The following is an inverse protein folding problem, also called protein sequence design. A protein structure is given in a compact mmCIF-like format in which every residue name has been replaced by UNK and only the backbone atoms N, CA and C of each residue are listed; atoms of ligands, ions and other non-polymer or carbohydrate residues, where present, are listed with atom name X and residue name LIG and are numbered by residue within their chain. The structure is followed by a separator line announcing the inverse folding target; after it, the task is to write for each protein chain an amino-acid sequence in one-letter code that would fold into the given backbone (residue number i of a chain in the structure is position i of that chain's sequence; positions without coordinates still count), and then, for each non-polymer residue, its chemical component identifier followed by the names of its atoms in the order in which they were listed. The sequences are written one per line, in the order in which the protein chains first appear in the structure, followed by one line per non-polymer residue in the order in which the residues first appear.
data_IF_344087618221
#
_entry.id   IF_344087618221
#
_cell.length_a   1.000
_cell.length_b   1.000
_cell.length_c   1.000
_cell.angle_alpha   90.00
_cell.angle_beta   90.00
_cell.angle_gamma   90.00
#
_symmetry.space_group_name_H-M   'P 1'
#
loop_
_entity.id
_entity.type
_entity.pdbx_description
1 polymer ?
#
# COMPACT_ATOMS: atom_id res chain seq x y z
N UNK A 1 -23.91 -18.33 25.49
CA UNK A 1 -24.84 -18.77 24.57
C UNK A 1 -24.05 -18.63 22.91
N UNK A 2 -23.74 -19.96 22.16
CA UNK A 2 -23.55 -19.66 20.91
C UNK A 2 -24.48 -19.08 19.88
N UNK A 3 -24.48 -18.09 18.92
CA UNK A 3 -25.30 -17.40 17.93
C UNK A 3 -24.68 -18.18 16.29
N UNK A 4 -25.55 -18.30 15.66
CA UNK A 4 -25.44 -18.53 14.18
C UNK A 4 -25.89 -17.13 13.92
N UNK A 5 -24.57 -16.07 12.77
CA UNK A 5 -24.60 -15.17 12.51
C UNK A 5 -23.65 -15.56 11.15
N UNK A 6 -24.06 -14.11 10.12
CA UNK A 6 -22.80 -13.96 9.44
C UNK A 6 -21.61 -12.73 10.16
N UNK A 7 -20.36 -12.38 9.30
CA UNK A 7 -19.71 -11.20 9.62
C UNK A 7 -20.64 -10.24 8.72
N UNK A 8 -21.26 -10.13 7.79
CA UNK A 8 -22.13 -8.91 7.61
C UNK A 8 -23.21 -8.88 8.20
N UNK A 9 -23.73 -9.22 9.84
CA UNK A 9 -24.60 -9.22 10.24
C UNK A 9 -24.29 -8.98 11.44
N UNK A 10 -23.44 -9.54 11.87
CA UNK A 10 -22.21 -8.54 12.95
C UNK A 10 -21.98 -7.42 13.02
N UNK A 11 -20.96 -7.55 12.15
CA UNK A 11 -20.47 -5.64 11.89
C UNK A 11 -21.53 -4.65 11.10
N UNK A 12 -22.96 -4.97 10.98
CA UNK A 12 -23.51 -4.05 11.39
C UNK A 12 -24.57 -3.75 12.43
N UNK A 13 -24.18 -4.46 12.93
CA UNK A 13 -24.66 -4.17 14.39
C UNK A 13 -24.43 -2.40 14.59
N UNK A 14 -25.26 -2.05 15.48
CA UNK A 14 -25.21 -0.48 16.36
C UNK A 14 -24.20 -0.48 16.63
N UNK A 15 -23.69 1.02 16.72
CA UNK A 15 -22.11 1.29 17.52
C UNK A 15 -23.08 1.91 19.40
N UNK A 16 -21.96 1.54 20.16
CA UNK A 16 -22.98 2.31 21.42
C UNK A 16 -22.91 3.90 21.05
N UNK A 17 -23.96 4.20 21.87
CA UNK A 17 -24.50 5.61 21.52
C UNK A 17 -23.39 6.43 22.59
N UNK A 18 -22.79 7.34 21.83
CA UNK A 18 -21.70 8.33 23.13
C UNK A 18 -22.02 9.68 22.86
N UNK A 19 -21.90 10.14 24.25
CA UNK A 19 -21.80 11.44 24.53
C UNK A 19 -20.42 12.14 24.88
N UNK A 20 -20.18 13.53 24.12
CA UNK A 20 -19.07 13.94 23.84
C UNK A 20 -18.70 14.74 25.30
N UNK A 21 -18.25 14.83 25.66
CA UNK A 21 -18.12 16.12 27.13
C UNK A 21 -16.69 16.68 27.21
N UNK A 22 -15.83 16.63 26.49
CA UNK A 22 -14.73 16.49 26.42
C UNK A 22 -14.39 18.52 25.78
N UNK A 23 -13.05 19.02 26.35
CA UNK A 23 -13.56 20.50 25.95
C UNK A 23 -12.25 20.29 24.66
N UNK A 24 -12.55 21.98 23.82
CA UNK A 24 -11.96 21.12 22.78
C UNK A 24 -10.38 22.11 22.81
N UNK A 25 -9.65 21.65 21.68
CA UNK A 25 -8.29 21.52 22.11
C UNK A 25 -7.42 22.15 20.73
N UNK A 26 -5.95 22.06 20.82
CA UNK A 26 -5.46 22.60 19.60
C UNK A 26 -4.71 21.08 19.07
N UNK A 27 -5.22 20.59 17.87
CA UNK A 27 -4.15 19.32 17.32
C UNK A 27 -2.73 19.42 17.17
N UNK A 28 -2.06 18.29 17.19
CA UNK A 28 -0.75 18.19 16.72
C UNK A 28 -0.22 18.57 15.57
N UNK A 29 0.90 19.62 15.60
CA UNK A 29 1.48 19.97 14.38
C UNK A 29 2.56 20.08 13.76
N UNK A 30 3.19 19.66 12.95
CA UNK A 30 4.68 19.58 12.60
C UNK A 30 5.13 20.16 11.18
N UNK A 31 5.92 20.76 10.96
CA UNK A 31 6.17 21.66 9.49
C UNK A 31 6.59 20.36 8.52
N UNK A 32 7.47 19.72 8.98
CA UNK A 32 8.00 18.65 8.06
C UNK A 32 6.88 17.61 7.80
N UNK A 33 5.48 17.37 8.31
CA UNK A 33 4.80 16.28 7.16
C UNK A 33 4.06 16.95 5.69
N UNK A 34 3.94 15.75 5.16
CA UNK A 34 4.03 15.56 3.86
C UNK A 34 2.61 16.64 3.56
N UNK A 35 2.60 17.22 2.22
CA UNK A 35 1.78 18.00 1.65
C UNK A 35 0.48 17.42 1.17
N UNK A 36 -0.68 17.77 1.10
CA UNK A 36 -2.10 17.47 0.95
C UNK A 36 -2.47 18.27 -0.45
N UNK A 37 -1.82 17.60 -1.57
CA UNK A 37 -2.08 17.78 -2.98
C UNK A 37 -3.14 17.74 -3.38
N UNK A 38 -4.21 16.62 -2.91
CA UNK A 38 -5.64 16.91 -3.28
C UNK A 38 -6.60 15.61 -2.08
N UNK A 39 -7.98 16.27 -1.94
CA UNK A 39 -8.71 15.57 -1.31
C UNK A 39 -9.99 15.13 -2.06
N UNK A 40 -10.15 13.83 -2.43
CA UNK A 40 -11.68 13.55 -2.56
C UNK A 40 -12.37 12.55 -3.02
N UNK A 41 -13.38 12.75 -2.83
CA UNK A 41 -14.31 11.15 -2.40
C UNK A 41 -13.60 9.94 -2.86
N UNK A 42 -13.32 8.87 -2.36
CA UNK A 42 -13.47 7.31 -2.59
C UNK A 42 -14.62 7.01 -3.31
N UNK A 43 -14.36 7.08 -4.78
CA UNK A 43 -15.70 6.41 -5.34
C UNK A 43 -16.11 5.12 -5.63
N UNK A 44 -14.81 4.47 -5.15
CA UNK A 44 -14.71 2.75 -5.09
C UNK A 44 -15.10 2.11 -3.63
N UNK A 45 -15.14 2.82 -2.96
CA UNK A 45 -15.24 2.26 -1.62
C UNK A 45 -16.49 2.46 -1.43
N UNK A 46 -17.54 1.90 -1.27
CA UNK A 46 -19.33 2.13 -1.36
C UNK A 46 -19.72 0.69 -0.53
N UNK A 47 -20.68 0.56 -0.03
CA UNK A 47 -20.93 -0.84 0.50
C UNK A 47 -21.08 -1.85 -0.69
N UNK A 48 -22.00 -1.22 -1.81
CA UNK A 48 -22.21 -2.03 -3.08
C UNK A 48 -21.30 -2.65 -3.55
N UNK A 49 -19.93 -2.05 -4.18
CA UNK A 49 -19.35 -2.34 -4.94
C UNK A 49 -18.46 -3.27 -3.82
N UNK A 50 -17.77 -3.04 -2.21
CA UNK A 50 -16.93 -3.95 -1.25
C UNK A 50 -18.23 -4.99 -0.87
N UNK A 51 -18.90 -5.12 -0.81
CA UNK A 51 -20.12 -6.00 -0.52
C UNK A 51 -20.08 -6.89 -2.03
N UNK A 52 -19.91 -6.65 -3.78
CA UNK A 52 -19.54 -8.08 -4.17
C UNK A 52 -18.53 -8.29 -4.21
N UNK A 53 -17.45 -7.92 -3.57
CA UNK A 53 -16.05 -8.11 -3.88
C UNK A 53 -16.18 -9.36 -2.61
N UNK A 54 -16.37 -9.03 -1.87
CA UNK A 54 -16.60 -10.00 -0.42
C UNK A 54 -17.46 -10.63 -0.01
N UNK A 55 -18.71 -10.41 -1.19
CA UNK A 55 -19.59 -11.32 -0.79
C UNK A 55 -20.16 -12.91 0.05
N UNK A 56 -19.32 -13.91 -0.69
CA UNK A 56 -18.68 -15.24 -0.16
C UNK A 56 -17.94 -15.07 1.04
N UNK A 57 -17.04 -13.99 1.86
CA UNK A 57 -16.69 -14.19 2.70
C UNK A 57 -17.63 -13.28 3.97
N UNK A 58 -17.92 -12.32 3.54
CA UNK A 58 -19.29 -11.73 4.55
C UNK A 58 -20.46 -12.45 4.74
N UNK A 59 -20.85 -13.47 4.10
CA UNK A 59 -22.17 -13.78 4.18
C UNK A 59 -21.86 -15.42 4.50
N UNK A 60 -20.32 -15.79 4.93
CA UNK A 60 -20.32 -16.59 5.39
C UNK A 60 -20.69 -17.39 7.07
N UNK A 61 -21.28 -18.12 7.02
CA UNK A 61 -22.01 -18.89 8.20
C UNK A 61 -20.87 -18.58 9.59
N UNK A 62 -21.08 -18.09 10.49
CA UNK A 62 -20.22 -17.74 11.80
C UNK A 62 -21.08 -18.21 13.09
N UNK A 63 -20.44 -19.60 13.71
CA UNK A 63 -20.80 -19.30 15.20
C UNK A 63 -20.34 -18.38 16.20
N UNK A 64 -20.54 -17.51 16.35
CA UNK A 64 -20.25 -16.72 17.56
C UNK A 64 -20.53 -17.51 18.70
N UNK A 65 -19.60 -17.46 19.79
CA UNK A 65 -19.62 -18.22 20.84
C UNK A 65 -19.58 -17.54 22.29
N UNK A 66 -19.13 -16.44 22.19
CA UNK A 66 -19.20 -15.24 22.97
C UNK A 66 -19.45 -14.16 22.50
N UNK A 67 -20.28 -12.95 23.30
CA UNK A 67 -20.12 -11.72 23.46
C UNK A 67 -18.78 -11.05 22.38
N UNK A 68 -19.15 -10.47 21.07
CA UNK A 68 -17.34 -10.00 20.42
C UNK A 68 -17.50 -8.54 20.96
N UNK A 69 -18.33 -7.91 22.16
CA UNK A 69 -17.88 -6.56 22.86
C UNK A 69 -17.93 -6.92 24.22
N UNK A 70 -17.57 -6.25 25.30
CA UNK A 70 -17.65 -6.16 26.36
C UNK A 70 -18.99 -4.75 26.43
N UNK A 71 -19.74 -5.99 27.27
CA UNK A 71 -21.30 -4.94 27.89
C UNK A 71 -20.89 -4.04 28.61
N UNK A 72 -21.57 -3.17 27.88
CA UNK A 72 -21.31 -1.27 28.27
C UNK A 72 -21.96 -1.20 29.57
N UNK A 73 -21.19 0.22 30.30
CA UNK A 73 -21.73 0.40 31.71
C UNK A 73 -22.69 1.95 31.00
N UNK A 74 -23.31 2.51 31.88
CA UNK A 74 -23.92 3.19 31.74
C UNK A 74 -22.83 4.64 31.39
N UNK A 75 -21.79 4.41 32.14
CA UNK A 75 -20.86 5.41 32.10
C UNK A 75 -19.82 5.38 30.61
N UNK A 76 -19.96 4.25 29.87
CA UNK A 76 -18.76 3.51 28.38
C UNK A 76 -19.48 4.22 27.86
N UNK A 77 -20.44 5.06 27.29
CA UNK A 77 -20.88 6.13 26.71
C UNK A 77 -20.25 7.80 26.73
N UNK A 78 -20.20 7.85 27.44
CA UNK A 78 -19.55 9.08 27.70
C UNK A 78 -18.15 9.46 27.90
N UNK A 79 -17.37 9.97 27.40
CA UNK A 79 -15.84 10.73 27.37
C UNK A 79 -15.45 12.01 27.73
N UNK A 80 -14.54 12.52 28.36
CA UNK A 80 -13.93 13.74 28.75
C UNK A 80 -12.58 14.09 27.66
N UNK A 81 -11.96 12.72 27.57
CA UNK A 81 -11.03 13.27 26.48
C UNK A 81 -10.81 12.28 25.66
N UNK A 82 -9.34 12.18 24.15
CA UNK A 82 -8.99 11.49 23.39
C UNK A 82 -8.66 10.46 24.20
N UNK A 83 -8.16 10.22 25.61
CA UNK A 83 -7.94 8.88 25.37
C UNK A 83 -8.72 7.87 26.27
N UNK A 84 -9.72 8.78 26.66
CA UNK A 84 -11.14 7.97 26.97
C UNK A 84 -12.02 7.28 25.98
N UNK A 85 -11.98 8.44 24.62
CA UNK A 85 -12.54 7.63 23.60
C UNK A 85 -11.92 6.57 23.31
N UNK A 86 -10.25 6.20 23.34
CA UNK A 86 -9.82 5.25 23.23
C UNK A 86 -10.07 4.19 23.83
N UNK A 87 -9.82 4.21 24.92
CA UNK A 87 -10.42 3.22 25.85
C UNK A 87 -11.33 2.62 26.18
N UNK A 88 -12.59 3.12 25.78
CA UNK A 88 -13.78 3.22 26.53
C UNK A 88 -14.87 2.75 25.65
N UNK A 89 -14.69 3.22 24.00
CA UNK A 89 -15.19 3.40 22.88
C UNK A 89 -14.51 2.24 22.36
N UNK A 90 -13.18 2.67 21.36
CA UNK A 90 -12.92 2.13 20.18
C UNK A 90 -12.07 1.12 20.74
N UNK A 91 -11.73 0.57 21.75
CA UNK A 91 -11.14 -0.75 22.36
C UNK A 91 -11.87 -1.64 22.42
N UNK A 92 -12.83 -1.29 23.55
CA UNK A 92 -13.86 -2.14 23.83
C UNK A 92 -15.66 -2.77 23.01
N UNK A 93 -15.04 -1.74 22.11
CA UNK A 93 -16.80 -1.89 21.68
C UNK A 93 -16.50 -1.51 19.86
N UNK A 94 -15.47 -1.05 19.15
CA UNK A 94 -14.91 -1.57 17.70
C UNK A 94 -14.04 -2.36 17.38
N UNK A 95 -13.11 -2.27 17.78
CA UNK A 95 -11.61 -3.57 17.69
C UNK A 95 -11.99 -4.51 17.73
N UNK A 96 -12.71 -5.38 18.72
CA UNK A 96 -13.16 -7.03 18.73
C UNK A 96 -13.79 -7.82 17.95
N UNK A 97 -14.94 -6.60 17.53
CA UNK A 97 -16.18 -7.24 16.54
C UNK A 97 -14.87 -7.48 15.06
N UNK A 98 -14.43 -6.15 15.00
CA UNK A 98 -13.55 -6.41 13.51
C UNK A 98 -12.66 -7.70 13.01
N UNK A 99 -11.53 -7.35 14.95
CA UNK A 99 -10.71 -8.64 14.87
C UNK A 99 -10.86 -10.26 14.87
N UNK A 100 -12.19 -10.52 15.40
CA UNK A 100 -13.14 -11.53 15.01
C UNK A 100 -13.44 -11.75 13.71
N UNK A 101 -13.85 -11.39 12.95
CA UNK A 101 -14.40 -11.14 12.37
C UNK A 101 -13.12 -11.39 10.85
N UNK A 102 -12.36 -10.32 11.19
CA UNK A 102 -11.09 -10.89 10.51
C UNK A 102 -10.61 -12.61 10.56
N UNK A 103 -10.13 -12.98 11.85
CA UNK A 103 -10.06 -14.31 12.31
C UNK A 103 -10.87 -15.00 11.81
N UNK A 104 -12.22 -14.96 11.60
CA UNK A 104 -13.43 -16.03 11.09
C UNK A 104 -13.11 -15.66 9.42
N UNK A 105 -12.78 -14.88 9.18
CA UNK A 105 -12.93 -14.78 7.52
C UNK A 105 -11.50 -15.68 6.97
N UNK A 106 -10.49 -15.13 7.61
CA UNK A 106 -9.24 -16.31 7.47
C UNK A 106 -9.11 -17.58 7.38
N UNK A 107 -10.23 -18.22 8.55
CA UNK A 107 -10.37 -19.31 8.60
C UNK A 107 -11.24 -19.71 7.81
N UNK A 108 -11.94 -18.95 7.30
CA UNK A 108 -13.50 -19.54 6.08
C UNK A 108 -12.59 -19.90 4.72
N UNK A 109 -11.63 -18.65 4.25
CA UNK A 109 -10.81 -19.19 3.06
C UNK A 109 -9.32 -19.78 3.32
N UNK A 110 -9.42 -20.65 4.39
CA UNK A 110 -8.47 -21.33 4.84
C UNK A 110 -7.04 -20.96 4.91
N UNK A 111 -6.90 -19.62 4.84
CA UNK A 111 -5.26 -18.79 5.15
C UNK A 111 -5.01 -18.39 6.96
N UNK A 112 -5.91 -19.19 7.86
CA UNK A 112 -5.46 -18.90 9.06
C UNK A 112 -4.02 -19.50 9.71
N UNK A 113 -3.61 -20.31 8.85
CA UNK A 113 -1.92 -21.12 9.09
C UNK A 113 -1.06 -20.46 8.63
N UNK A 114 -1.65 -19.40 7.68
CA UNK A 114 -0.04 -18.43 6.54
C UNK A 114 -0.39 -16.85 6.81
N UNK A 115 -1.41 -16.47 7.33
CA UNK A 115 -1.77 -15.34 7.89
C UNK A 115 -2.92 -14.87 8.88
N UNK A 116 -2.13 -13.78 9.97
CA UNK A 116 -2.64 -13.16 10.86
C UNK A 116 -3.18 -11.78 10.73
N UNK A 117 -4.33 -11.55 10.83
CA UNK A 117 -4.38 -9.43 10.57
C UNK A 117 -4.76 -9.65 12.40
N UNK A 118 -4.77 -8.62 12.95
CA UNK A 118 -4.99 -7.44 13.91
C UNK A 118 -4.72 -6.10 14.46
N UNK A 119 -5.69 -5.51 14.13
CA UNK A 119 -5.83 -4.42 14.67
C UNK A 119 -6.10 -3.99 16.03
N UNK A 120 -5.15 -2.97 16.54
CA UNK A 120 -4.99 -2.77 17.57
C UNK A 120 -4.23 -1.67 17.71
N UNK A 121 -3.90 -1.10 19.19
CA UNK A 121 -3.14 -0.02 19.11
C UNK A 121 -1.83 -0.22 18.95
N UNK A 122 -0.93 0.54 18.08
CA UNK A 122 -0.09 0.92 17.58
C UNK A 122 0.74 -0.08 18.68
N UNK A 123 1.19 0.19 20.26
CA UNK A 123 2.61 -0.18 20.74
C UNK A 123 3.35 -1.24 20.36
N UNK A 124 2.82 -1.94 19.81
CA UNK A 124 3.80 -2.79 18.92
C UNK A 124 4.90 -2.64 17.73
N UNK A 125 4.00 -1.64 17.04
CA UNK A 125 5.38 -0.87 15.86
C UNK A 125 6.11 -0.30 15.89
N UNK A 126 7.00 0.45 15.38
CA UNK A 126 7.77 1.30 15.92
C UNK A 126 8.79 1.97 14.26
N UNK A 127 8.88 2.60 13.77
CA UNK A 127 9.68 2.97 12.91
C UNK A 127 10.82 4.08 12.94
N UNK A 128 11.45 4.55 14.28
CA UNK A 128 12.10 5.52 14.92
C UNK A 128 13.35 4.52 15.64
N UNK A 129 14.28 4.82 15.55
CA UNK A 129 15.66 4.53 16.81
C UNK A 129 15.00 5.04 17.94
N UNK A 130 14.71 5.19 18.42
CA UNK A 130 14.49 5.77 20.00
C UNK A 130 12.88 5.80 20.10
N UNK A 131 11.90 5.11 19.72
CA UNK A 131 10.63 4.93 20.24
C UNK A 131 9.51 6.25 20.88
N UNK A 132 10.18 7.05 20.41
CA UNK A 132 9.50 8.45 20.73
C UNK A 132 7.67 8.09 20.00
N UNK A 133 6.87 8.52 20.80
CA UNK A 133 5.58 8.06 20.91
C UNK A 133 5.03 9.26 19.79
N UNK A 134 5.86 10.64 19.22
CA UNK A 134 4.68 10.83 19.14
C UNK A 134 4.96 10.80 17.10
N UNK A 135 6.09 10.05 17.00
CA UNK A 135 6.29 9.69 15.50
C UNK A 135 5.30 8.47 15.32
N UNK A 136 4.11 8.40 16.10
CA UNK A 136 3.38 6.68 15.75
C UNK A 136 2.13 6.79 15.52
N UNK A 137 1.42 5.99 14.87
CA UNK A 137 -0.41 6.48 14.90
C UNK A 137 -0.87 5.79 16.29
N UNK A 138 -1.54 6.06 16.20
CA UNK A 138 -2.86 5.50 17.91
C UNK A 138 -2.98 4.36 17.17
N UNK A 139 -3.38 3.86 16.07
CA UNK A 139 -3.37 2.39 15.55
C UNK A 139 -2.89 2.05 14.60
N UNK A 140 -2.34 0.70 14.63
CA UNK A 140 -1.70 -0.03 13.59
C UNK A 140 -2.76 -1.53 13.54
N UNK A 141 -2.69 -1.63 11.80
CA UNK A 141 -2.45 -3.36 11.79
C UNK A 141 -1.27 -3.90 11.52
N UNK A 142 -1.42 -4.82 12.49
CA UNK A 142 0.17 -5.81 12.37
C UNK A 142 -0.49 -7.32 12.27
N UNK A 143 0.89 -8.00 11.40
CA UNK A 143 1.03 -9.26 11.04
C UNK A 143 1.61 -10.32 11.10
N UNK A 144 1.85 -11.70 11.92
CA UNK A 144 2.91 -11.96 12.25
C UNK A 144 3.89 -12.17 11.16
N UNK A 145 3.45 -12.19 9.64
CA UNK A 145 4.47 -11.99 8.82
C UNK A 145 5.25 -11.24 8.28
N UNK A 146 4.78 -10.32 8.87
CA UNK A 146 5.65 -8.88 8.88
C UNK A 146 5.97 -8.10 10.34
N UNK A 147 6.91 -8.98 10.49
CA UNK A 147 8.00 -8.63 11.73
C UNK A 147 9.43 -8.36 11.40
N UNK A 148 10.00 -7.39 11.90
CA UNK A 148 11.38 -6.40 12.26
C UNK A 148 12.09 -7.22 13.42
N UNK A 149 13.53 -7.44 12.90
CA UNK A 149 14.47 -7.87 14.36
C UNK A 149 14.12 -9.32 14.54
N UNK A 150 15.86 -9.95 14.64
CA UNK A 150 16.06 -11.09 14.78
C UNK A 150 16.35 -11.36 16.03
N UNK A 151 15.76 -11.19 17.15
CA UNK A 151 16.11 -11.26 18.17
C UNK A 151 14.65 -11.32 19.19
N UNK A 152 14.65 -11.80 19.72
CA UNK A 152 13.49 -11.34 21.02
C UNK A 152 12.93 -10.22 21.18
N UNK A 153 14.06 -9.57 22.10
CA UNK A 153 14.18 -8.19 22.95
C UNK A 153 14.28 -7.56 22.11
N UNK A 154 14.25 -7.33 20.56
CA UNK A 154 13.69 -5.99 19.47
C UNK A 154 12.63 -6.42 18.64
N UNK A 155 11.77 -7.50 19.13
CA UNK A 155 10.67 -8.32 18.49
C UNK A 155 10.01 -6.57 17.92
N UNK A 156 9.97 -6.42 16.74
CA UNK A 156 8.39 -5.11 15.86
C UNK A 156 7.87 -5.89 14.74
N UNK A 157 6.64 -5.35 14.85
CA UNK A 157 5.71 -5.87 13.96
C UNK A 157 5.32 -4.43 12.88
N UNK A 158 5.62 -4.02 11.32
CA UNK A 158 5.26 -3.64 10.25
C UNK A 158 3.44 -3.00 11.29
N UNK A 159 3.75 -1.74 10.66
CA UNK A 159 2.39 -1.21 10.58
C UNK A 159 1.65 -1.30 9.14
N UNK A 160 0.69 -2.10 9.06
CA UNK A 160 0.41 -2.78 7.54
C UNK A 160 -1.09 -1.36 7.36
N UNK A 161 -1.28 -0.76 8.92
CA UNK A 161 -2.53 0.16 8.24
C UNK A 161 -2.58 1.45 9.12
N UNK A 162 -1.96 2.70 9.17
CA UNK A 162 -2.14 3.70 10.06
C UNK A 162 -3.03 3.98 10.37
N UNK A 163 -3.49 4.31 11.65
CA UNK A 163 -5.02 5.09 11.94
C UNK A 163 -4.80 6.09 13.67
N UNK A 164 -5.36 6.97 13.11
CA UNK A 164 -5.24 8.13 14.43
C UNK A 164 -6.52 7.84 15.03
N UNK A 165 -6.61 8.42 16.27
CA UNK A 165 -7.99 8.87 16.72
C UNK A 165 -8.39 10.64 17.08
N UNK A 166 -9.58 10.76 16.74
CA UNK A 166 -9.56 12.16 17.17
C UNK A 166 -10.86 13.14 17.60
N UNK A 167 -11.08 13.45 18.81
CA UNK A 167 -12.71 14.32 18.97
C UNK A 167 -12.72 14.99 17.80
N UNK A 168 -14.53 15.07 17.54
CA UNK A 168 -15.27 15.69 16.69
C UNK A 168 -15.09 16.71 16.85
N UNK A 169 -15.09 17.32 18.00
CA UNK A 169 -15.22 19.24 18.48
C UNK A 169 -13.70 19.28 17.90
N UNK A 170 -12.93 18.66 17.54
CA UNK A 170 -11.62 19.26 17.12
C UNK A 170 -10.92 18.65 15.73
N UNK A 171 -11.86 17.55 15.47
CA UNK A 171 -12.00 17.51 13.85
C UNK A 171 -13.04 16.73 13.38
N UNK A 172 -13.30 17.44 11.91
CA UNK A 172 -14.46 16.22 11.47
C UNK A 172 -13.98 16.69 9.52
N UNK A 173 -14.20 15.57 9.37
CA UNK A 173 -14.10 15.64 7.84
C UNK A 173 -14.59 16.89 6.63
N UNK A 174 -15.75 17.30 6.76
CA UNK A 174 -16.31 18.57 6.74
C UNK A 174 -15.80 19.92 6.22
N UNK A 175 -15.01 19.72 7.30
CA UNK A 175 -14.24 21.26 7.64
C UNK A 175 -13.30 21.34 6.60
N UNK A 176 -12.52 20.61 5.62
CA UNK A 176 -11.97 20.56 4.38
C UNK A 176 -12.58 21.53 3.49
N UNK A 177 -13.32 22.53 3.49
CA UNK A 177 -13.85 23.25 2.62
C UNK A 177 -13.87 24.81 3.43
N UNK A 178 -13.74 24.42 4.68
CA UNK A 178 -14.13 26.04 5.58
C UNK A 178 -13.60 26.63 5.11
N UNK A 179 -14.42 28.51 4.91
CA UNK A 179 -13.53 29.58 4.74
C UNK A 179 -12.48 30.41 6.05
N UNK A 180 -12.40 29.75 7.30
CA UNK A 180 -11.79 29.81 8.40
C UNK A 180 -10.76 29.45 8.12
N UNK A 181 -10.10 30.18 7.85
CA UNK A 181 -8.18 29.11 8.25
C UNK A 181 -7.90 28.27 9.12
N UNK A 182 -8.44 29.03 10.09
CA UNK A 182 -8.20 27.63 11.37
C UNK A 182 -8.69 26.90 11.75
N UNK A 183 -10.11 26.77 11.05
CA UNK A 183 -11.01 25.46 10.97
C UNK A 183 -9.82 24.72 9.80
N UNK A 184 -9.82 25.10 8.83
CA UNK A 184 -8.87 24.55 7.61
C UNK A 184 -7.40 23.88 7.78
N UNK A 185 -6.70 24.72 8.69
CA UNK A 185 -5.23 24.69 9.49
C UNK A 185 -5.56 23.39 10.23
N UNK A 186 -6.70 23.30 11.71
CA UNK A 186 -7.15 22.28 12.36
C UNK A 186 -7.73 21.26 11.61
N UNK A 187 -8.17 20.90 10.09
CA UNK A 187 -8.74 20.00 9.42
C UNK A 187 -6.95 19.62 8.87
N UNK A 188 -6.35 19.78 8.16
CA UNK A 188 -5.29 19.69 7.83
C UNK A 188 -4.53 18.56 8.72
N UNK A 189 -4.07 19.14 9.60
CA UNK A 189 -3.38 18.51 10.59
C UNK A 189 -3.09 16.88 11.00
N UNK A 190 -4.56 16.62 11.27
CA UNK A 190 -4.52 14.98 11.41
C UNK A 190 -4.80 14.18 10.00
N UNK A 191 -4.70 14.95 9.05
CA UNK A 191 -4.64 14.21 7.81
C UNK A 191 -2.66 14.15 7.44
N UNK A 192 -2.57 15.09 7.36
CA UNK A 192 -0.89 15.15 7.41
C UNK A 192 0.09 13.69 8.08
N UNK A 193 -0.61 13.89 9.28
CA UNK A 193 0.06 13.34 10.46
C UNK A 193 -0.31 11.51 9.55
N UNK A 194 -1.48 11.26 8.97
CA UNK A 194 -2.03 9.32 8.76
C UNK A 194 -0.74 9.78 7.30
N UNK A 195 -0.73 10.98 6.52
CA UNK A 195 0.49 10.77 5.58
C UNK A 195 1.48 10.38 5.83
N UNK A 196 2.08 11.24 7.17
CA UNK A 196 3.70 10.92 7.47
C UNK A 196 3.39 9.17 8.03
N UNK A 197 2.64 9.30 8.30
CA UNK A 197 2.41 7.61 9.14
C UNK A 197 3.02 6.39 7.48
N UNK A 198 2.12 6.54 6.39
CA UNK A 198 1.70 5.99 5.50
C UNK A 198 3.36 6.21 4.75
N UNK A 199 3.31 7.08 4.41
CA UNK A 199 5.33 7.70 4.09
C UNK A 199 6.17 7.03 4.42
N UNK A 200 6.13 6.84 5.68
CA UNK A 200 7.32 6.21 6.79
C UNK A 200 7.14 5.11 7.01
N UNK A 201 6.26 3.92 6.15
CA UNK A 201 5.96 2.71 6.25
C UNK A 201 5.58 1.99 4.95
N UNK A 202 5.41 2.90 4.24
CA UNK A 202 5.09 2.41 2.29
C UNK A 202 3.39 1.95 2.39
N UNK A 203 2.37 2.85 2.90
CA UNK A 203 1.80 2.16 3.35
C UNK A 203 0.55 2.78 2.13
N UNK A 204 -0.54 1.84 1.52
CA UNK A 204 -1.42 2.82 0.62
C UNK A 204 -2.67 3.43 1.49
N UNK A 205 -2.90 2.43 2.74
CA UNK A 205 -4.33 2.95 3.19
C UNK A 205 -3.72 3.76 4.61
N UNK A 206 -4.72 4.39 4.89
CA UNK A 206 -4.86 5.15 6.90
C UNK A 206 -6.35 5.36 6.86
N UNK A 207 -6.77 5.59 7.87
CA UNK A 207 -8.27 6.01 8.65
C UNK A 207 -7.82 7.11 10.05
N UNK A 208 -8.82 7.75 9.98
CA UNK A 208 -8.95 8.62 11.20
C UNK A 208 -10.23 8.65 11.80
N UNK A 209 -10.86 7.89 12.58
CA UNK A 209 -11.55 7.95 13.93
C UNK A 209 -12.01 8.85 15.09
N UNK A 210 -13.37 8.77 14.95
CA UNK A 210 -13.67 10.07 15.81
C UNK A 210 -15.22 9.30 16.51
N UNK A 211 -15.41 10.12 17.63
CA UNK A 211 -17.06 9.84 18.26
C UNK A 211 -17.56 10.11 17.07
N UNK A 212 -17.97 10.77 15.69
CA UNK A 212 -19.51 11.24 14.86
C UNK A 212 -18.82 10.56 13.54
N UNK A 213 -17.35 10.16 13.52
CA UNK A 213 -17.03 9.21 12.17
C UNK A 213 -15.81 8.83 12.06
N UNK A 214 -16.16 7.82 11.25
CA UNK A 214 -14.47 6.56 10.42
C UNK A 214 -14.78 7.67 8.98
N UNK A 215 -12.73 7.91 8.97
CA UNK A 215 -12.72 8.34 7.54
C UNK A 215 -11.70 7.57 7.60
N UNK A 216 -11.83 6.66 5.85
CA UNK A 216 -10.99 5.91 5.12
C UNK A 216 -10.22 6.54 4.15
N UNK A 217 -8.49 6.73 4.09
CA UNK A 217 -7.92 7.02 3.05
C UNK A 217 -7.40 5.78 1.98
N UNK A 218 -7.47 6.30 1.08
CA UNK A 218 -6.31 5.46 0.32
C UNK A 218 -5.37 6.84 -0.49
N UNK A 219 -4.25 6.60 -0.41
CA UNK A 219 -2.89 7.59 -0.20
C UNK A 219 -2.58 7.00 -1.64
N UNK A 220 -1.97 7.84 -2.52
CA UNK A 220 -1.24 7.79 -4.15
C UNK A 220 -0.34 8.73 -4.26
N UNK A 221 1.04 8.51 -4.51
CA UNK A 221 1.65 9.45 -4.32
C UNK A 221 1.75 10.53 -5.74
N UNK A 222 2.21 11.80 -5.96
CA UNK A 222 1.83 12.58 -6.44
C UNK A 222 3.67 12.34 -7.53
N UNK A 223 4.07 11.97 -8.83
CA UNK A 223 5.37 11.93 -8.90
C UNK A 223 5.64 13.46 -9.22
N UNK A 224 6.63 13.63 -8.76
CA UNK A 224 7.69 15.18 -8.76
C UNK A 224 7.77 15.49 -10.56
N UNK A 225 6.91 16.70 -10.77
CA UNK A 225 6.79 17.37 -12.22
C UNK A 225 8.19 17.19 -12.50
N UNK A 226 8.88 16.57 -13.84
CA UNK A 226 9.74 17.04 -14.35
C UNK A 226 9.88 18.72 -14.21
N UNK A 227 11.36 18.72 -13.35
CA UNK A 227 11.05 20.40 -12.88
C UNK A 227 12.35 21.21 -13.85
N UNK A 228 12.00 22.04 -14.50
CA UNK A 228 11.87 23.22 -15.48
C UNK A 228 13.81 23.24 -15.59
N UNK A 229 14.63 22.34 -15.00
CA UNK A 229 16.00 21.83 -14.69
C UNK A 229 16.33 21.06 -15.75
N UNK A 230 15.63 20.51 -16.12
CA UNK A 230 15.58 19.18 -17.21
C UNK A 230 15.84 19.41 -18.78
N UNK A 231 15.38 20.30 -19.04
CA UNK A 231 15.45 21.70 -20.47
C UNK A 231 16.65 22.29 -20.46
N UNK A 232 17.05 22.95 -19.39
CA UNK A 232 18.29 23.99 -19.41
C UNK A 232 19.65 23.29 -19.68
N UNK A 233 19.76 23.22 -20.80
CA UNK A 233 21.27 23.04 -21.16
C UNK A 233 22.52 23.54 -19.96
N UNK A 234 23.22 22.06 -19.73
CA UNK A 234 24.49 22.68 -19.05
C UNK A 234 25.11 23.84 -19.28
N UNK A 235 24.91 24.96 -18.34
CA UNK A 235 25.86 26.40 -18.70
C UNK A 235 27.66 26.12 -18.96
N UNK A 236 27.45 26.07 -20.27
CA UNK A 236 29.09 25.63 -20.44
C UNK A 236 29.89 27.21 -19.48
N UNK A 237 30.27 26.72 -18.33
CA UNK A 237 30.88 27.62 -17.99
C UNK A 237 32.61 28.32 -18.54
N UNK A 238 32.42 29.30 -18.82
CA UNK A 238 33.50 30.14 -19.53
C UNK A 238 34.57 29.79 -18.98
N UNK A 239 35.99 29.58 -18.72
CA UNK A 239 37.07 29.03 -18.43
C UNK A 239 37.32 30.42 -18.20
N UNK A 240 37.08 31.29 -17.24
CA UNK A 240 37.63 32.68 -16.77
C UNK A 240 38.57 32.26 -15.63
N UNK A 241 39.74 32.29 -16.03
CA UNK A 241 41.14 32.31 -15.26
C UNK A 241 41.28 33.65 -14.67
N UNK A 242 41.20 33.57 -13.25
CA UNK A 242 41.12 34.76 -12.62
C UNK A 242 42.93 34.53 -12.30
N UNK A 243 43.21 35.64 -12.63
CA UNK A 243 44.90 35.79 -12.27
C UNK A 243 45.06 36.51 -10.75
N UNK A 244 46.06 36.18 -10.61
CA UNK A 244 46.18 36.89 -9.50
C UNK A 244 47.50 37.85 -9.52
N UNK A 245 46.71 38.85 -8.83
CA UNK A 245 47.58 40.27 -8.37
C UNK A 245 47.82 40.24 -7.29
N UNK A 246 48.96 39.98 -7.00
CA UNK A 246 49.77 40.41 -6.02
C UNK A 246 50.24 41.46 -5.89
N UNK A 247 49.67 42.84 -4.52
CA UNK A 247 50.77 43.52 -4.29
C UNK A 247 50.89 43.72 -2.76
N UNK A 248 52.08 44.15 -2.40
CA UNK A 248 52.29 43.82 -1.83
C UNK A 248 51.59 45.31 -0.02
N UNK A 249 51.61 44.53 1.44
CA UNK A 249 52.12 45.45 2.15
C UNK A 249 51.44 45.15 3.94
N UNK A 250 52.27 44.63 4.60
CA UNK A 250 51.74 44.81 5.94
C UNK A 250 51.81 43.71 6.45
N UNK A 251 52.32 43.13 7.28
CA UNK A 251 51.70 41.62 8.34
C UNK A 251 50.95 42.13 9.32
N UNK A 252 50.62 41.32 9.29
CA UNK A 252 49.35 40.86 10.63
C UNK A 252 49.02 39.36 10.39
N UNK A 253 50.11 38.59 10.69
CA UNK A 253 50.33 37.57 10.83
C UNK A 253 49.87 37.02 12.38
N UNK A 254 48.65 37.08 13.13
CA UNK A 254 48.66 36.40 14.31
C UNK A 254 46.86 36.18 14.89
N UNK A 255 46.05 36.97 13.64
CA UNK A 255 44.45 37.08 14.00
C UNK A 255 43.62 35.66 12.78
N UNK A 256 44.49 34.97 12.00
CA UNK A 256 44.09 34.53 11.69
C UNK A 256 43.34 32.89 11.70
N UNK A 257 43.57 32.41 12.86
CA UNK A 257 43.96 31.11 13.75
C UNK A 257 42.44 31.46 14.44
N UNK A 258 41.92 32.04 15.00
CA UNK A 258 40.54 32.42 15.43
C UNK A 258 39.25 32.71 14.69
N UNK A 259 39.00 32.49 12.92
CA UNK A 259 38.07 32.53 12.21
C UNK A 259 38.30 31.13 11.53
N UNK A 260 38.80 30.26 11.53
CA UNK A 260 38.89 29.14 10.47
C UNK A 260 38.27 27.99 11.33
N UNK A 261 37.62 28.28 13.23
CA UNK A 261 37.12 27.22 14.03
C UNK A 261 35.44 27.83 13.87
N UNK A 262 34.83 28.62 13.40
CA UNK A 262 33.56 29.15 13.65
C UNK A 262 32.39 28.26 12.04
N UNK A 263 33.27 27.28 11.22
CA UNK A 263 32.58 26.50 10.91
C UNK A 263 32.24 25.04 11.21
N UNK A 264 30.89 25.23 11.46
CA UNK A 264 30.20 24.12 12.64
C UNK A 264 29.89 23.27 10.67
N UNK A 265 31.09 21.73 10.92
CA UNK A 265 30.20 20.80 10.01
C UNK A 265 28.42 20.41 10.16
N UNK A 266 27.81 21.07 9.71
CA UNK A 266 26.66 20.64 9.58
C UNK A 266 26.45 19.31 8.37
N UNK A 267 27.44 18.20 8.58
CA UNK A 267 27.05 17.27 7.98
C UNK A 267 26.18 16.41 8.60
N UNK A 268 24.79 16.71 8.12
CA UNK A 268 24.08 15.72 8.43
C UNK A 268 24.26 14.60 7.33
N UNK A 269 24.12 13.57 7.58
CA UNK A 269 24.60 12.16 6.67
C UNK A 269 23.37 12.57 5.81
N UNK A 270 23.80 12.63 4.28
CA UNK A 270 22.90 12.47 3.22
C UNK A 270 22.34 10.99 3.25
N UNK A 271 21.37 9.99 3.18
CA UNK A 271 20.74 8.97 2.92
C UNK A 271 20.43 9.37 1.49
N UNK A 272 20.65 8.94 0.39
CA UNK A 272 19.91 9.24 -0.42
C UNK A 272 18.27 8.90 -0.25
N UNK A 273 17.45 10.13 0.19
CA UNK A 273 16.00 10.11 0.28
C UNK A 273 15.30 9.78 -1.01
N UNK A 274 14.13 9.23 -1.01
CA UNK A 274 13.55 8.53 -2.14
C UNK A 274 13.17 10.05 -2.67
N UNK A 275 12.51 9.51 -4.27
CA UNK A 275 12.21 10.75 -5.11
C UNK A 275 11.86 11.57 -4.42
N UNK A 276 11.96 12.73 -4.76
CA UNK A 276 11.07 13.86 -4.35
C UNK A 276 9.70 13.91 -4.63
N UNK A 277 9.00 13.72 -3.55
CA UNK A 277 7.71 13.47 -3.84
C UNK A 277 6.74 15.63 -3.91
N UNK A 278 5.73 15.85 -4.99
CA UNK A 278 4.70 16.69 -4.86
C UNK A 278 3.70 17.06 -4.08
N UNK A 279 3.53 16.16 -3.47
CA UNK A 279 2.64 15.74 -2.54
C UNK A 279 1.44 14.65 -2.41
N UNK A 280 0.73 14.42 -1.92
CA UNK A 280 0.27 13.61 -1.97
C UNK A 280 -1.34 13.87 -2.76
N UNK A 281 -1.98 12.49 -3.23
CA UNK A 281 -3.48 12.50 -3.61
C UNK A 281 -4.28 11.46 -2.30
N UNK A 282 -5.42 12.06 -2.01
CA UNK A 282 -6.00 11.31 -1.00
C UNK A 282 -7.46 11.09 -1.58
N UNK A 283 -8.10 10.22 -1.71
CA UNK A 283 -9.06 9.56 -1.91
C UNK A 283 -9.95 9.11 -0.41
N UNK A 284 -10.98 10.20 0.07
CA UNK A 284 -11.61 9.59 1.56
C UNK A 284 -12.91 9.22 1.65
N UNK A 285 -13.15 8.20 2.41
CA UNK A 285 -14.78 8.13 2.31
C UNK A 285 -14.86 8.16 4.26
N UNK A 286 -15.95 9.11 4.39
CA UNK A 286 -16.27 9.13 5.65
C UNK A 286 -17.37 8.37 5.73
N UNK A 287 -17.70 7.99 6.79
CA UNK A 287 -18.42 6.88 7.58
C UNK A 287 -18.98 7.41 9.11
N UNK A 288 -20.27 7.83 8.86
CA UNK A 288 -21.60 8.07 10.11
C UNK A 288 -21.32 7.07 11.16
N UNK A 289 -20.57 7.44 12.29
CA UNK A 289 -20.86 6.27 13.90
C UNK A 289 -21.95 5.90 13.65
N UNK A 290 -23.22 6.80 13.66
CA UNK A 290 -24.53 6.49 13.66
C UNK A 290 -25.13 5.29 12.63
N UNK A 291 -24.23 4.81 11.60
CA UNK A 291 -24.73 4.06 10.82
C UNK A 291 -24.62 2.65 10.93
N UNK A 292 -25.97 1.88 10.79
CA UNK A 292 -26.02 0.53 11.25
C UNK A 292 -27.17 -0.07 10.29
N UNK A 293 -27.30 -1.49 10.83
CA UNK A 293 -27.84 -2.08 9.48
C UNK A 293 -27.98 -1.97 7.81
N UNK A 294 -28.39 -2.73 7.35
CA UNK A 294 -28.04 -2.34 6.01
C UNK A 294 -27.04 -2.61 5.24
N UNK A 295 -25.95 -3.39 5.35
CA UNK A 295 -25.08 -3.44 5.33
C UNK A 295 -24.26 -4.08 3.63
N UNK A 296 -25.23 -3.98 2.84
CA UNK A 296 -25.41 -4.49 1.28
C UNK A 296 -25.45 -3.25 0.72
N UNK A 297 -25.75 -1.99 1.10
CA UNK A 297 -25.98 -0.62 0.71
C UNK A 297 -25.82 0.49 2.04
N UNK A 298 -25.27 0.13 2.52
CA UNK A 298 -25.09 0.96 3.97
C UNK A 298 -23.38 0.77 4.43
N UNK A 299 -22.34 1.50 4.89
CA UNK A 299 -21.24 1.30 5.44
C UNK A 299 -21.12 1.38 6.76
N UNK A 300 -21.01 0.72 7.42
CA UNK A 300 -21.12 0.57 9.29
C UNK A 300 -19.86 1.05 9.56
N UNK A 301 -19.16 1.47 11.08
CA UNK A 301 -17.73 1.67 10.96
C UNK A 301 -17.25 0.78 11.30
N UNK A 302 -17.90 -0.33 11.65
CA UNK A 302 -17.18 -1.62 11.80
C UNK A 302 -16.82 -2.69 10.65
N UNK A 303 -17.38 -2.21 9.47
CA UNK A 303 -18.22 -3.12 8.31
C UNK A 303 -16.82 -2.48 7.40
N UNK A 304 -16.38 -1.18 7.32
CA UNK A 304 -15.45 -0.37 6.71
C UNK A 304 -14.84 -0.65 7.41
N UNK A 305 -13.93 -0.52 8.35
CA UNK A 305 -12.48 -1.25 9.00
C UNK A 305 -12.49 -2.51 8.30
N UNK A 306 -13.34 -3.49 8.44
CA UNK A 306 -13.13 -4.70 8.32
C UNK A 306 -12.74 -4.57 6.73
N UNK A 307 -13.57 -4.34 6.00
CA UNK A 307 -12.63 -3.93 4.73
C UNK A 307 -11.51 -3.49 4.38
N UNK A 308 -11.25 -2.03 5.02
CA UNK A 308 -9.90 -1.31 4.79
C UNK A 308 -9.04 -2.62 5.55
N UNK A 309 -9.02 -3.11 6.83
CA UNK A 309 -8.44 -3.41 7.10
C UNK A 309 -7.60 -5.01 6.32
N UNK A 310 -8.68 -5.56 5.42
CA UNK A 310 -8.52 -7.09 4.62
C UNK A 310 -7.71 -6.70 3.69
N UNK A 311 -8.22 -5.29 2.77
CA UNK A 311 -7.32 -5.01 1.54
C UNK A 311 -5.63 -4.11 1.98
N UNK A 312 -5.55 -3.77 3.37
CA UNK A 312 -4.51 -3.17 3.41
C UNK A 312 -3.53 -4.48 4.14
N UNK A 313 -4.21 -5.41 4.43
CA UNK A 313 -3.31 -6.45 4.94
C UNK A 313 -2.95 -8.02 4.22
N UNK A 314 -4.11 -7.96 2.93
CA UNK A 314 -3.67 -9.39 2.27
C UNK A 314 -3.77 -8.52 0.61
N UNK A 315 -4.55 -7.41 0.48
CA UNK A 315 -4.24 -6.95 -1.06
C UNK A 315 -3.37 -6.30 -0.88
N UNK A 316 -3.59 -5.21 -2.03
CA UNK A 316 -2.17 -4.41 -2.49
C UNK A 316 -1.78 -3.46 -2.05
N UNK A 317 -1.29 -3.22 -0.41
CA UNK A 317 -1.15 -2.18 0.59
C UNK A 317 0.26 -1.45 0.29
N UNK A 318 1.22 -1.30 -0.48
CA UNK A 318 2.09 -0.73 -1.03
C UNK A 318 2.04 0.62 -1.08
N UNK A 319 2.54 1.88 -1.27
CA UNK A 319 2.30 3.28 -1.75
C UNK A 319 2.51 3.15 -2.80
N UNK A 320 2.18 3.88 -4.10
CA UNK A 320 2.34 3.90 -5.45
C UNK A 320 1.94 4.99 -5.61
N UNK A 321 2.78 5.64 -7.18
CA UNK A 321 2.54 6.35 -8.21
C UNK A 321 0.37 6.38 -9.25
N UNK A 322 0.44 5.15 -9.26
CA UNK A 322 -0.57 4.42 -9.92
C UNK A 322 -1.07 3.24 -9.16
N UNK A 323 -2.07 2.57 -9.39
CA UNK A 323 -3.02 1.05 -8.75
C UNK A 323 -3.51 0.79 -9.73
N UNK A 324 -3.95 -0.48 -9.90
CA UNK A 324 -4.90 -1.01 -10.57
C UNK A 324 -6.09 -0.69 -10.33
N UNK A 325 -7.29 -0.95 -11.25
CA UNK A 325 -8.67 -0.93 -10.68
C UNK A 325 -9.25 -1.59 -9.78
N UNK A 326 -10.04 -0.89 -9.42
CA UNK A 326 -10.20 -1.65 -7.47
C UNK A 326 -11.07 -3.14 -7.76
N UNK A 327 -11.45 -3.73 -9.52
CA UNK A 327 -12.61 -5.10 -9.60
C UNK A 327 -11.32 -5.69 -10.34
N UNK A 328 -9.96 -6.05 -10.42
CA UNK A 328 -8.75 -6.34 -11.35
C UNK A 328 -7.87 -7.31 -10.47
N UNK A 329 -7.55 -7.97 -11.62
CA UNK A 329 -6.15 -9.08 -10.57
C UNK A 329 -5.50 -9.25 -11.95
N UNK A 330 -4.32 -10.30 -11.19
CA UNK A 330 -3.08 -10.06 -12.35
C UNK A 330 -2.29 -11.66 -12.05
N UNK A 331 -1.98 -12.34 -13.60
CA UNK A 331 -1.33 -13.54 -13.09
C UNK A 331 -0.27 -13.91 -12.08
N UNK A 332 -0.50 -15.40 -11.50
CA UNK A 332 0.74 -15.28 -11.79
C UNK A 332 1.42 -16.96 -12.60
N UNK A 333 2.33 -17.20 -12.05
CA UNK A 333 3.46 -17.75 -13.15
C UNK A 333 2.68 -19.35 -13.20
N UNK A 334 1.84 -19.65 -12.02
CA UNK A 334 0.92 -21.31 -12.15
C UNK A 334 -0.05 -21.38 -13.26
N UNK A 335 -0.67 -19.77 -13.74
CA UNK A 335 -2.12 -19.77 -14.37
C UNK A 335 -2.79 -19.95 -13.75
N UNK A 336 -2.54 -19.33 -12.12
CA UNK A 336 -3.77 -18.81 -11.03
C UNK A 336 -3.98 -17.13 -11.51
N UNK A 337 -4.56 -16.58 -10.52
CA UNK A 337 -4.72 -15.16 -10.70
C UNK A 337 -4.85 -15.02 -9.50
N UNK A 338 -4.44 -13.84 -8.74
CA UNK A 338 -4.56 -12.89 -7.78
C UNK A 338 -5.45 -11.37 -7.77
N UNK A 339 -6.52 -11.31 -7.03
CA UNK A 339 -7.02 -10.14 -6.78
C UNK A 339 -6.82 -9.29 -6.41
N UNK A 340 -6.60 -7.94 -7.03
CA UNK A 340 -5.97 -6.69 -6.03
C UNK A 340 -6.14 -6.18 -5.12
N UNK A 341 -7.42 -5.71 -4.35
CA UNK A 341 -7.96 -5.68 -3.76
C UNK A 341 -8.12 -6.65 -2.73
N UNK A 342 -8.47 -8.04 -3.04
CA UNK A 342 -8.74 -8.86 -1.99
C UNK A 342 -7.53 -9.53 -1.66
N UNK A 343 -6.93 -9.51 -2.40
CA UNK A 343 -5.39 -10.41 -2.25
C UNK A 343 -5.75 -11.83 -2.44
N UNK A 344 -7.45 -12.34 -2.91
CA UNK A 344 -7.52 -13.74 -3.09
C UNK A 344 -7.05 -14.24 -4.40
N UNK A 345 -6.31 -15.60 -4.48
CA UNK A 345 -6.43 -16.67 -5.25
C UNK A 345 -7.80 -16.64 -6.08
N UNK A 346 -7.45 -16.65 -7.30
CA UNK A 346 -8.95 -16.81 -8.31
C UNK A 346 -8.03 -17.41 -9.17
N UNK A 347 -9.29 -18.29 -10.01
CA UNK A 347 -8.88 -19.48 -10.83
C UNK A 347 -9.32 -19.24 -12.48
N UNK A 348 -9.77 -17.68 -12.36
CA UNK A 348 -10.45 -16.73 -14.05
C UNK A 348 -9.72 -15.53 -13.68
N UNK A 349 -9.40 -14.97 -14.62
CA UNK A 349 -8.78 -13.55 -14.46
C UNK A 349 -10.45 -13.14 -14.29
N UNK A 350 -10.06 -11.45 -13.70
CA UNK A 350 -11.08 -10.75 -13.53
C UNK A 350 -10.43 -9.22 -13.73
N UNK A 351 -10.61 -8.65 -15.12
CA UNK A 351 -9.68 -7.05 -15.38
C UNK A 351 -8.75 -7.18 -15.69
N UNK A 352 -7.73 -7.84 -16.54
CA UNK A 352 -6.46 -8.18 -16.31
C UNK A 352 -5.48 -6.95 -16.19
N UNK A 353 -4.89 -6.52 -15.03
CA UNK A 353 -4.36 -5.40 -15.00
C UNK A 353 -3.33 -5.46 -13.89
N UNK A 354 -1.78 -4.90 -14.44
CA UNK A 354 -0.77 -5.24 -13.54
C UNK A 354 -0.89 -4.73 -12.11
N UNK A 355 -0.26 -5.09 -10.85
CA UNK A 355 0.03 -4.30 -9.76
C UNK A 355 0.57 -2.52 -9.40
N UNK A 356 0.98 -2.28 -10.75
CA UNK A 356 1.73 -1.35 -11.06
C UNK A 356 1.63 -0.74 -12.57
N UNK A 357 0.30 -0.12 -12.82
CA UNK A 357 0.05 0.08 -14.34
C UNK A 357 0.54 0.97 -15.48
N UNK A 358 1.24 2.00 -14.25
CA UNK A 358 1.97 2.76 -14.94
C UNK A 358 3.84 2.30 -15.01
N UNK A 359 3.79 0.97 -14.96
CA UNK A 359 5.54 0.60 -14.77
C UNK A 359 5.98 0.96 -16.52
N UNK A 360 6.90 1.82 -17.06
CA UNK A 360 7.38 2.34 -17.51
C UNK A 360 8.90 1.43 -18.57
N UNK A 361 9.13 0.82 -17.76
CA UNK A 361 10.69 -0.27 -17.88
C UNK A 361 9.71 -1.56 -18.58
N UNK A 362 8.78 -1.47 -18.63
CA UNK A 362 7.99 -2.57 -19.38
C UNK A 362 8.31 -3.28 -21.00
N UNK A 363 8.69 -4.30 -21.43
CA UNK A 363 9.33 -4.74 -22.88
C UNK A 363 10.32 -5.60 -22.77
N UNK A 364 10.36 -5.96 -24.06
CA UNK A 364 11.27 -7.34 -23.80
C UNK A 364 12.92 -6.89 -23.47
N UNK A 365 13.49 -7.55 -22.43
CA UNK A 365 14.75 -7.29 -21.87
C UNK A 365 15.52 -8.79 -22.23
N UNK A 366 16.57 -8.84 -22.99
CA UNK A 366 17.00 -10.23 -23.63
C UNK A 366 18.77 -10.27 -22.80
N UNK A 367 18.94 -11.47 -22.72
CA UNK A 367 20.12 -11.85 -22.30
C UNK A 367 20.76 -12.68 -23.43
N UNK A 368 22.70 -12.60 -23.15
CA UNK A 368 23.53 -13.59 -24.26
C UNK A 368 23.55 -14.84 -23.60
N UNK A 369 22.91 -15.68 -23.56
CA UNK A 369 23.12 -17.42 -23.10
C UNK A 369 24.02 -18.20 -23.84
N UNK A 370 24.59 -17.88 -24.91
CA UNK A 370 25.90 -18.68 -25.58
C UNK A 370 26.00 -17.89 -27.16
N UNK A 371 26.24 -18.76 -27.83
CA UNK A 371 26.92 -18.44 -29.17
C UNK A 371 25.92 -19.28 -29.85
N UNK A 372 24.93 -19.25 -31.33
CA UNK A 372 24.73 -20.40 -32.24
C UNK A 372 25.74 -20.76 -33.07
N UNK A 373 25.44 -22.30 -33.64
CA UNK A 373 26.47 -22.90 -34.62
C UNK A 373 27.05 -21.77 -35.47
N UNK A 374 26.50 -20.96 -36.41
CA UNK A 374 27.14 -19.88 -37.18
C UNK A 374 28.00 -18.61 -36.52
N UNK A 375 27.90 -18.90 -34.88
CA UNK A 375 29.07 -17.83 -34.44
C UNK A 375 28.04 -16.29 -33.93
N UNK A 376 26.86 -16.27 -34.60
CA UNK A 376 26.26 -14.93 -33.95
C UNK A 376 25.40 -15.14 -32.24
N UNK A 377 25.23 -14.30 -31.38
CA UNK A 377 24.81 -14.76 -29.77
C UNK A 377 23.59 -15.23 -29.71
N UNK A 378 23.59 -16.26 -29.13
CA UNK A 378 22.13 -17.01 -28.77
C UNK A 378 21.53 -15.81 -27.89
N UNK A 379 20.27 -15.03 -27.99
CA UNK A 379 19.61 -14.19 -27.25
C UNK A 379 18.64 -15.41 -26.35
N UNK A 380 17.85 -15.06 -25.30
CA UNK A 380 17.01 -15.24 -24.78
C UNK A 380 16.38 -14.44 -23.64
N UNK A 381 14.84 -14.04 -23.99
CA UNK A 381 13.90 -13.05 -23.27
C UNK A 381 14.41 -13.44 -21.58
N UNK A 382 14.31 -12.69 -21.26
CA UNK A 382 14.55 -12.95 -19.61
C UNK A 382 12.73 -12.80 -18.76
N UNK A 383 12.94 -13.67 -17.90
CA UNK A 383 11.88 -14.18 -16.88
C UNK A 383 11.08 -12.81 -16.40
N UNK A 384 11.25 -11.85 -15.66
CA UNK A 384 11.43 -10.13 -15.11
C UNK A 384 10.56 -9.80 -16.24
N UNK A 385 11.65 -9.88 -17.32
CA UNK A 385 10.65 -9.17 -18.94
C UNK A 385 9.40 -9.82 -19.35
N UNK A 386 9.20 -10.87 -19.45
CA UNK A 386 8.24 -11.55 -19.62
C UNK A 386 7.03 -11.37 -18.71
N UNK A 387 7.20 -11.27 -17.63
CA UNK A 387 6.09 -11.08 -16.51
C UNK A 387 5.59 -9.71 -16.58
N UNK A 388 6.63 -8.88 -17.19
CA UNK A 388 5.72 -7.23 -16.78
C UNK A 388 5.21 -7.11 -18.90
N UNK A 389 5.34 -7.86 -19.39
CA UNK A 389 4.87 -7.89 -21.04
C UNK A 389 3.56 -7.76 -20.98
N UNK A 390 2.87 -7.08 -21.78
CA UNK A 390 1.08 -6.90 -22.12
C UNK A 390 0.46 -7.97 -22.54
N UNK A 391 -0.64 -8.14 -22.09
CA UNK A 391 -1.68 -9.53 -21.81
C UNK A 391 -2.61 -9.50 -22.99
N UNK A 392 -2.68 -10.28 -23.98
CA UNK A 392 -3.66 -10.30 -25.00
C UNK A 392 -4.50 -11.23 -25.05
N UNK A 393 -5.52 -11.54 -25.36
CA UNK A 393 -6.21 -12.83 -25.84
C UNK A 393 -6.05 -13.45 -26.95
N UNK A 394 -5.43 -14.33 -27.54
CA UNK A 394 -5.40 -15.53 -28.69
C UNK A 394 -6.04 -16.76 -28.23
N UNK A 395 -6.79 -16.84 -29.67
CA UNK A 395 -8.11 -18.08 -29.16
C UNK A 395 -9.13 -18.77 -28.14
N UNK A 396 -9.17 -17.15 -26.93
CA UNK A 396 -9.95 -17.91 -25.81
C UNK A 396 -8.95 -18.09 -24.89
N UNK A 397 -7.60 -17.76 -24.95
CA UNK A 397 -6.02 -17.92 -23.64
C UNK A 397 -5.19 -16.57 -23.54
N UNK A 398 -4.69 -16.42 -23.00
CA UNK A 398 -3.92 -14.82 -22.57
C UNK A 398 -3.22 -16.01 -22.35
N UNK A 399 -2.13 -15.00 -23.54
CA UNK A 399 -0.65 -14.79 -23.85
C UNK A 399 0.09 -13.64 -23.30
N UNK A 400 1.44 -13.58 -22.66
CA UNK A 400 2.07 -12.50 -22.82
C UNK A 400 2.52 -12.04 -24.64
N UNK A 401 2.55 -10.92 -24.58
CA UNK A 401 2.88 -10.11 -26.19
C UNK A 401 3.61 -9.02 -25.53
N UNK A 402 4.68 -8.86 -27.18
CA UNK A 402 5.29 -7.07 -27.19
C UNK A 402 4.98 -7.41 -28.67
N UNK A 403 5.01 -5.85 -28.89
CA UNK A 403 5.39 -5.81 -30.03
C UNK A 403 6.84 -5.66 -30.95
N UNK A 404 7.52 -6.93 -32.06
CA UNK A 404 8.14 -6.24 -32.69
C UNK A 404 8.44 -5.99 -34.31
N UNK A 405 8.95 -4.86 -34.57
CA UNK A 405 8.66 -4.13 -36.11
C UNK A 405 7.69 -4.48 -36.76
N UNK A 406 6.65 -3.67 -35.58
CA UNK A 406 5.00 -3.02 -35.51
C UNK A 406 4.39 -4.60 -35.56
N UNK A 407 4.85 -5.61 -35.29
CA UNK A 407 3.72 -7.28 -35.36
C UNK A 407 4.12 -7.55 -33.83
N UNK A 408 2.82 -8.05 -33.41
CA UNK A 408 2.54 -8.23 -32.19
C UNK A 408 3.48 -9.87 -32.40
N UNK A 409 3.91 -10.32 -30.97
CA UNK A 409 4.59 -11.19 -31.29
C UNK A 409 4.12 -12.17 -29.95
N UNK A 410 3.28 -13.55 -29.70
CA UNK A 410 3.36 -13.80 -28.64
C UNK A 410 4.04 -14.87 -27.82
N UNK A 411 4.84 -14.75 -26.21
CA UNK A 411 5.36 -15.39 -26.20
C UNK A 411 4.33 -16.79 -25.83
N UNK A 412 5.34 -17.61 -26.05
CA UNK A 412 4.41 -19.21 -26.65
C UNK A 412 5.77 -20.10 -26.12
N UNK A 413 5.46 -21.40 -26.26
CA UNK A 413 6.41 -22.70 -25.77
C UNK A 413 7.52 -22.95 -26.43
N UNK A 414 7.51 -22.30 -27.67
CA UNK A 414 9.08 -22.50 -28.86
C UNK A 414 9.71 -21.15 -28.54
N UNK A 415 9.56 -19.82 -27.69
CA UNK A 415 10.68 -19.22 -26.87
C UNK A 415 11.44 -19.62 -26.04
N UNK A 416 12.40 -19.28 -26.02
CA UNK A 416 13.13 -19.93 -24.49
C UNK A 416 13.15 -18.55 -23.91
N UNK A 417 13.00 -18.90 -22.54
CA UNK A 417 12.80 -17.94 -21.56
C UNK A 417 14.22 -18.05 -20.70
N UNK A 418 14.53 -17.41 -20.03
CA UNK A 418 15.59 -17.35 -19.15
C UNK A 418 15.49 -17.12 -17.69
N UNK A 419 15.56 -17.40 -16.41
CA UNK A 419 15.39 -16.93 -15.08
C UNK A 419 16.58 -16.59 -14.29
N UNK A 420 17.11 -15.62 -14.73
CA UNK A 420 18.27 -15.21 -14.28
C UNK A 420 18.21 -14.95 -12.17
N UNK A 421 17.51 -15.27 -11.15
CA UNK A 421 17.79 -15.51 -10.55
C UNK A 421 18.09 -16.92 -10.08
N UNK A 422 17.46 -18.09 -10.95
CA UNK A 422 17.82 -19.24 -10.65
C UNK A 422 19.09 -19.72 -11.91
N UNK A 423 19.14 -19.09 -12.83
CA UNK A 423 20.08 -20.02 -13.91
C UNK A 423 19.24 -20.64 -14.85
N UNK A 424 18.13 -20.53 -14.83
CA UNK A 424 17.36 -22.00 -15.29
C UNK A 424 16.77 -21.63 -16.57
N UNK A 425 16.75 -22.15 -17.59
CA UNK A 425 15.88 -22.16 -19.25
C UNK A 425 14.25 -22.61 -18.66
N UNK A 426 12.91 -22.09 -18.69
CA UNK A 426 11.58 -22.14 -19.54
C UNK A 426 11.31 -21.47 -20.54
N UNK A 427 9.67 -22.00 -20.74
CA UNK A 427 8.93 -21.47 -21.76
C UNK A 427 7.56 -21.35 -20.80
N UNK A 428 6.96 -20.81 -22.29
CA UNK A 428 5.30 -19.99 -20.88
C UNK A 428 4.51 -21.03 -22.03
N UNK A 429 3.26 -21.23 -21.48
CA UNK A 429 2.22 -21.96 -22.01
C UNK A 429 0.38 -21.29 -22.01
N UNK A 430 0.65 -20.01 -22.70
CA UNK A 430 0.08 -19.18 -22.18
C UNK A 430 0.62 -18.32 -21.47
N UNK A 431 0.08 -17.87 -19.98
CA UNK A 431 0.62 -17.50 -18.71
C UNK A 431 1.46 -18.38 -17.77
N UNK A 432 1.47 -19.78 -18.04
CA UNK A 432 2.20 -20.38 -17.16
C UNK A 432 3.20 -20.61 -17.66
N UNK A 433 4.26 -20.17 -16.41
CA UNK A 433 6.03 -20.87 -16.84
C UNK A 433 6.20 -22.21 -16.28
N UNK A 434 6.66 -22.61 -16.91
CA UNK A 434 7.35 -24.45 -17.24
C UNK A 434 8.77 -23.82 -17.21
N UNK A 435 9.12 -24.87 -15.79
CA UNK A 435 10.99 -24.97 -15.92
C UNK A 435 11.15 -26.10 -17.19
N UNK A 436 12.52 -25.81 -18.19
CA UNK A 436 13.00 -26.83 -19.24
C UNK A 436 12.43 -26.50 -20.39
N UNK A 437 12.85 -27.25 -21.44
CA UNK A 437 13.00 -26.97 -22.86
C UNK A 437 11.21 -28.15 -23.52
N UNK A 438 10.53 -27.63 -23.98
CA UNK A 438 9.15 -28.19 -24.52
C UNK A 438 9.61 -29.51 -25.46
N UNK A 439 10.83 -30.19 -25.46
CA UNK A 439 11.32 -30.84 -26.73
C UNK A 439 10.83 -31.28 -27.42
N UNK A 440 11.39 -31.06 -28.63
CA UNK A 440 10.78 -31.01 -30.60
C UNK A 440 9.98 -32.44 -30.31
N UNK A 441 8.47 -32.27 -30.45
CA UNK A 441 8.17 -33.06 -31.18
C UNK A 441 8.86 -34.37 -32.21
N UNK A 442 9.48 -35.96 -32.46
CA UNK A 442 9.98 -36.09 -32.88
C UNK A 442 8.90 -36.55 -34.63
N UNK A 443 9.50 -35.58 -35.39
CA UNK A 443 8.89 -35.53 -37.09
C UNK A 443 8.94 -37.27 -36.96
N UNK A 444 8.21 -38.14 -36.53
CA UNK A 444 7.52 -39.46 -37.31
C UNK A 444 7.65 -39.10 -39.20
N UNK A 445 9.42 -39.38 -39.39
CA UNK A 445 9.23 -39.74 -40.17
C UNK A 445 8.51 -41.42 -41.06
N UNK A 446 7.75 -40.40 -41.31
CA UNK A 446 6.65 -42.45 -42.11
C UNK A 446 7.26 -42.48 -43.56
N UNK A 447 8.59 -42.95 -43.07
CA UNK A 447 9.04 -43.38 -43.95
C UNK A 447 8.42 -44.59 -45.10
N UNK A 448 8.14 -43.93 -45.93
CA UNK A 448 7.23 -44.93 -46.94
C UNK A 448 8.31 -46.48 -47.17
N UNK A 449 7.76 -47.54 -47.40
CA UNK A 449 8.75 -48.92 -47.35
C UNK A 449 7.45 -49.21 -48.39
N UNK A 450 7.29 -48.88 -49.85
CA UNK A 450 7.23 -50.13 -50.93
C UNK A 450 7.66 -51.40 -50.60
N UNK A 451 7.21 -52.41 -50.29
CA UNK A 451 7.53 -53.61 -50.83
C UNK A 451 6.27 -54.55 -51.12
#
# INVERSE_FOLDING_TARGET
MSRKTTILDELTQPNLAVMNRANGGTNTTQSYWPDIGSWIPWQDFTAPKLYALFADVVDSEWTVRSCLRTAPTDWDGEFFDEDELEHSIITPQILPPVNAALRHALRYIKLDKTHSLNLGRAGRTYYEPGGDRRFKADWALCSPIHRQGSDDNNLRYENLLPGDSKLSNKWHSSWYGSSDPTIQEAWKDPVRQILHYSDKTDRRYGFLITDAELVVMRITQMPTSTGIASTRSPREQPSQGHSYSISSSTDISMLSGAMRDMSMPSSSSHKPGGPATDGHRIEYRAIPMENHGKGKRQLTVHLALFYLTWMAGMGQGSLSETYPGFDSSWPLLDGTFIHNTTGLLLKKAKNIEYPNPSREDRGPAWVTVGSQEDGEPALALTLESVVSLEITEYQGRHFYYYVNSDQPTLVTSEMPVYDEMTGEFGYFEGLVWTVGSRTKKKRRTTGNSRK
#
